data_IF_531732667551
#
_entry.id   IF_531732667551
#
_cell.length_a   1.000
_cell.length_b   1.000
_cell.length_c   1.000
_cell.angle_alpha   90.00
_cell.angle_beta   90.00
_cell.angle_gamma   90.00
#
_symmetry.space_group_name_H-M   'P 1'
#
loop_
_entity.id
_entity.type
_entity.pdbx_description
1 polymer ?
#
# COMPACT_ATOMS: atom_id res chain seq x y z
N UNK A 1 -2.55 19.15 11.12
CA UNK A 1 -0.93 19.68 10.69
C UNK A 1 -0.83 18.46 9.55
N UNK A 2 -1.46 18.83 8.67
CA UNK A 2 -0.94 17.50 7.47
C UNK A 2 -0.83 17.93 6.45
N UNK A 3 -0.95 19.31 5.92
CA UNK A 3 -0.57 19.95 4.95
C UNK A 3 0.52 19.47 4.23
N UNK A 4 2.01 19.39 5.06
CA UNK A 4 3.21 19.02 4.19
C UNK A 4 3.63 17.96 3.85
N UNK A 5 2.63 16.98 3.88
CA UNK A 5 2.76 15.83 3.21
C UNK A 5 2.52 15.31 1.80
N UNK A 6 2.07 16.17 1.15
CA UNK A 6 1.06 15.91 0.18
C UNK A 6 2.44 16.39 -0.66
N UNK A 7 3.86 16.35 -0.84
CA UNK A 7 4.72 16.93 -1.43
C UNK A 7 6.12 16.07 -1.87
N UNK A 8 5.78 15.00 -0.76
CA UNK A 8 7.35 14.02 -0.69
C UNK A 8 6.57 12.69 -0.38
N UNK A 9 6.73 11.39 -0.78
CA UNK A 9 6.00 10.53 -0.96
C UNK A 9 6.74 9.66 -0.17
N UNK A 10 6.98 10.50 1.11
CA UNK A 10 8.00 9.59 2.36
C UNK A 10 7.38 9.78 3.46
N UNK A 11 5.83 10.59 3.43
CA UNK A 11 4.67 10.36 4.92
C UNK A 11 5.59 9.44 5.84
N UNK A 12 5.15 8.10 5.21
CA UNK A 12 5.74 7.19 6.56
C UNK A 12 7.04 6.99 6.71
N UNK A 13 7.76 7.37 6.05
CA UNK A 13 9.45 6.59 6.26
C UNK A 13 9.66 8.07 7.84
N UNK A 14 9.14 8.99 7.43
CA UNK A 14 9.70 9.95 8.90
C UNK A 14 8.16 10.12 9.93
N UNK A 15 7.34 9.38 9.36
CA UNK A 15 5.96 9.20 10.45
C UNK A 15 6.17 8.10 11.45
N UNK A 16 5.63 8.68 12.65
CA UNK A 16 5.49 7.66 14.02
C UNK A 16 4.87 6.28 13.71
N UNK A 17 5.34 5.20 14.41
CA UNK A 17 4.05 3.61 14.50
C UNK A 17 3.30 4.05 14.53
N UNK A 18 2.21 4.99 15.45
CA UNK A 18 1.03 4.78 15.25
C UNK A 18 0.26 5.48 13.86
N UNK A 19 1.12 6.10 13.07
CA UNK A 19 0.66 6.80 11.60
C UNK A 19 1.11 5.59 10.69
N UNK A 20 2.36 4.81 10.91
CA UNK A 20 2.25 3.75 10.37
C UNK A 20 1.29 2.33 10.33
N UNK A 21 0.85 2.36 11.48
CA UNK A 21 -0.79 1.97 11.59
C UNK A 21 -2.01 1.82 11.64
N UNK A 22 -1.82 3.19 11.05
CA UNK A 22 -3.11 3.57 11.04
C UNK A 22 -3.71 3.50 9.56
N UNK A 23 -4.47 3.01 9.36
CA UNK A 23 -4.97 2.15 7.78
C UNK A 23 -5.72 3.39 6.79
N UNK A 24 -6.15 4.45 7.63
CA UNK A 24 -6.67 5.45 6.44
C UNK A 24 -5.07 6.32 6.27
N UNK A 25 -4.65 6.43 6.89
CA UNK A 25 -3.09 7.35 6.55
C UNK A 25 -2.74 6.66 5.83
N UNK A 26 -2.08 5.20 5.73
CA UNK A 26 -1.55 4.40 5.51
C UNK A 26 -2.42 4.24 3.56
N UNK A 27 -3.47 3.86 3.73
CA UNK A 27 -4.42 4.10 2.43
C UNK A 27 -4.20 5.17 1.52
N UNK A 28 -4.47 6.24 2.27
CA UNK A 28 -4.28 7.67 1.46
C UNK A 28 -2.50 7.67 0.96
N UNK A 29 -1.73 7.45 1.73
CA UNK A 29 -0.12 7.71 0.91
C UNK A 29 -0.20 6.11 0.25
N UNK A 30 -0.29 5.28 0.22
CA UNK A 30 -0.07 4.52 -1.07
C UNK A 30 -1.30 4.92 -2.15
N UNK A 31 -2.23 5.22 -2.35
CA UNK A 31 -2.84 6.41 -3.14
C UNK A 31 -1.67 6.94 -4.38
N UNK A 32 -0.99 7.75 -3.34
CA UNK A 32 -0.21 8.82 -3.67
C UNK A 32 1.51 8.05 -4.21
N UNK A 33 1.80 7.31 -3.44
CA UNK A 33 3.07 6.41 -3.89
C UNK A 33 3.02 4.85 -3.24
N UNK A 34 2.62 3.92 -4.23
CA UNK A 34 2.44 2.57 -3.73
C UNK A 34 3.74 1.96 -2.83
N UNK A 35 5.01 2.65 -3.41
CA UNK A 35 5.90 2.17 -2.63
C UNK A 35 6.51 2.68 -1.14
N UNK A 36 5.41 3.63 -0.82
CA UNK A 36 5.24 3.32 1.00
C UNK A 36 4.88 2.16 1.65
N UNK A 37 4.49 1.28 1.24
CA UNK A 37 3.67 0.37 1.96
C UNK A 37 4.71 -0.79 2.56
N UNK A 38 6.04 -0.39 2.00
CA UNK A 38 7.20 -1.07 2.53
C UNK A 38 7.90 -0.33 3.88
N UNK A 39 7.11 0.78 4.32
CA UNK A 39 6.78 1.58 5.61
C UNK A 39 5.41 1.34 6.50
N UNK A 40 4.57 0.15 6.09
CA UNK A 40 3.35 0.47 6.51
C UNK A 40 3.79 -1.04 7.93
N UNK A 41 2.69 -0.78 8.90
CA UNK A 41 2.93 -2.16 9.85
C UNK A 41 2.68 -3.73 8.91
N UNK A 42 3.19 -4.53 9.79
CA UNK A 42 2.82 -5.67 9.44
C UNK A 42 1.44 -5.67 8.83
N UNK A 43 0.79 -6.00 9.85
CA UNK A 43 -0.80 -5.96 9.88
C UNK A 43 -1.31 -5.19 8.80
N UNK A 44 -0.79 -3.87 8.39
CA UNK A 44 -1.17 -3.34 7.32
C UNK A 44 -0.71 -4.10 5.78
N UNK A 45 0.51 -4.41 5.69
CA UNK A 45 0.75 -5.11 4.30
C UNK A 45 -0.09 -6.37 4.14
N UNK A 46 -0.71 -6.69 4.92
CA UNK A 46 -1.65 -8.36 5.14
C UNK A 46 -3.13 -7.47 4.99
N UNK A 47 -3.50 -6.13 4.78
CA UNK A 47 -4.75 -5.87 4.48
C UNK A 47 -4.95 -5.46 3.25
N UNK A 48 -5.84 -6.58 2.78
CA UNK A 48 -6.17 -6.82 1.14
C UNK A 48 -6.63 -5.19 0.69
N UNK A 49 -6.84 -4.45 1.26
CA UNK A 49 -7.91 -2.95 0.90
C UNK A 49 -6.60 -2.16 0.34
N UNK A 50 -5.76 -2.21 1.34
CA UNK A 50 -4.21 -1.25 1.00
C UNK A 50 -3.26 -2.06 0.03
N UNK A 51 -3.67 -3.58 0.06
CA UNK A 51 -2.82 -4.55 -1.18
C UNK A 51 -2.85 -4.39 -2.27
N UNK A 52 -4.44 -3.80 -2.60
CA UNK A 52 -5.34 -3.84 -3.80
C UNK A 52 -5.10 -2.22 -4.43
N UNK A 53 -5.19 -1.03 -3.22
CA UNK A 53 -5.08 -0.08 -3.32
C UNK A 53 -3.32 0.46 -3.84
N UNK A 54 -2.64 -0.17 -3.53
CA UNK A 54 -0.86 -0.16 -3.90
C UNK A 54 -0.43 -1.07 -5.44
N UNK A 55 -0.97 -2.02 -5.51
CA UNK A 55 -1.51 -2.75 -6.39
C UNK A 55 -1.75 -1.70 -7.79
N UNK A 56 -3.29 -1.60 -7.64
CA UNK A 56 -3.63 -0.58 -8.54
C UNK A 56 -3.24 0.46 -9.17
N UNK A 57 -2.39 1.02 -8.10
CA UNK A 57 -1.65 2.20 -8.88
C UNK A 57 -0.26 1.96 -9.29
N UNK A 58 0.42 0.31 -8.74
CA UNK A 58 1.95 0.20 -9.30
C UNK A 58 1.72 -0.86 -8.95
N UNK A 59 1.83 -1.47 -9.69
CA UNK A 59 2.08 -3.12 -9.88
C UNK A 59 3.08 -3.98 -9.01
N UNK A 60 4.22 -3.21 -9.14
CA UNK A 60 5.32 -3.96 -7.99
C UNK A 60 5.48 -3.00 -7.02
N UNK A 61 4.70 -2.66 -6.46
CA UNK A 61 4.04 -2.97 -5.06
C UNK A 61 3.80 -4.17 -4.41
N UNK A 62 3.29 -5.32 -5.42
CA UNK A 62 3.58 -6.56 -5.21
C UNK A 62 4.55 -7.25 -4.11
N UNK A 63 5.96 -6.32 -4.22
CA UNK A 63 7.30 -6.95 -3.49
C UNK A 63 7.11 -6.32 -1.86
N UNK A 64 5.68 -5.28 -1.68
CA UNK A 64 5.77 -5.08 -0.22
C UNK A 64 4.20 -5.52 0.55
N UNK A 65 3.55 -6.42 -0.18
CA UNK A 65 2.25 -7.26 0.08
C UNK A 65 2.78 -8.31 1.16
N UNK A 66 1.91 -8.90 2.19
CA UNK A 66 2.37 -9.99 2.64
C UNK A 66 1.91 -11.37 1.20
N UNK A 67 2.93 -12.44 1.37
CA UNK A 67 2.79 -13.40 0.51
C UNK A 67 1.56 -14.33 0.46
N UNK A 68 0.86 -14.20 1.52
CA UNK A 68 -0.63 -14.85 2.07
C UNK A 68 -1.31 -14.19 1.17
N UNK A 69 -1.37 -12.55 0.86
CA UNK A 69 -2.35 -12.14 -0.08
C UNK A 69 -1.75 -12.63 -1.64
N UNK A 70 -1.28 -13.36 -2.09
CA UNK A 70 -0.55 -13.35 -3.74
C UNK A 70 -1.82 -14.60 -4.20
N UNK A 71 -1.91 -15.29 -3.19
CA UNK A 71 -3.25 -16.29 -3.76
C UNK A 71 -4.60 -15.74 -4.25
N UNK A 72 -5.25 -14.44 -3.67
CA UNK A 72 -6.44 -14.03 -3.71
C UNK A 72 -6.71 -13.67 -5.07
N UNK A 73 -7.83 -14.05 -5.56
CA UNK A 73 -8.42 -13.66 -6.63
C UNK A 73 -8.09 -12.19 -7.46
N UNK A 74 -8.70 -11.66 -6.63
CA UNK A 74 -8.41 -9.88 -6.74
C UNK A 74 -7.45 -9.46 -7.16
N UNK A 75 -6.28 -9.76 -5.87
CA UNK A 75 -4.68 -9.15 -6.27
C UNK A 75 -4.20 -10.42 -7.50
N UNK A 76 -4.87 -11.57 -7.81
CA UNK A 76 -4.11 -11.93 -9.04
C UNK A 76 -5.22 -11.55 -10.18
N UNK A 77 -5.87 -10.97 -10.55
CA UNK A 77 -6.65 -10.13 -11.45
C UNK A 77 -5.75 -8.76 -11.67
N UNK A 78 -5.73 -8.11 -10.20
CA UNK A 78 -4.84 -6.73 -10.67
C UNK A 78 -3.60 -7.08 -11.25
N UNK A 79 -2.90 -8.05 -11.14
CA UNK A 79 -1.43 -8.59 -11.19
C UNK A 79 -1.21 -8.83 -12.77
N UNK A 80 -2.21 -9.79 -13.21
CA UNK A 80 -2.15 -10.53 -14.28
C UNK A 80 -3.98 -10.15 -14.81
N UNK A 81 -4.17 -9.25 -15.65
CA UNK A 81 -5.17 -9.36 -16.30
C UNK A 81 -5.83 -9.91 -17.24
N UNK A 82 -6.62 -10.46 -17.39
CA UNK A 82 -6.53 -11.18 -18.79
C UNK A 82 -6.99 -10.18 -19.73
N UNK A 83 -6.46 -10.13 -20.55
CA UNK A 83 -6.26 -9.52 -21.97
C UNK A 83 -7.46 -10.13 -22.51
N UNK A 84 -8.37 -9.81 -22.72
CA UNK A 84 -9.65 -9.98 -23.84
C UNK A 84 -9.29 -9.67 -25.34
#
# INVERSE_FOLDING_TARGET
MLKAVKKDGQILYYASENLRNDKDIVLEAVKNKAIILKYASKELREDKDIAIAALTQNKKAKSYICESLFEDEDIQNILNPKEE
#
